data_IF_793657197365
#
_entry.id   IF_793657197365
#
_cell.length_a   1.000
_cell.length_b   1.000
_cell.length_c   1.000
_cell.angle_alpha   90.00
_cell.angle_beta   90.00
_cell.angle_gamma   90.00
#
_symmetry.space_group_name_H-M   'P 1'
#
loop_
_entity.id
_entity.type
_entity.pdbx_description
1 polymer ?
#
# COMPACT_ATOMS: atom_id res chain seq x y z
N UNK A 1 -10.68 11.28 24.69
CA UNK A 1 -8.86 11.00 24.83
C UNK A 1 -8.28 10.99 23.44
N UNK A 2 -8.80 10.44 22.22
CA UNK A 2 -7.74 10.05 21.38
C UNK A 2 -7.68 11.58 20.27
N UNK A 3 -8.60 12.71 20.55
CA UNK A 3 -8.31 13.97 19.88
C UNK A 3 -7.47 14.93 20.63
N UNK A 4 -7.50 15.05 22.00
CA UNK A 4 -6.60 15.12 22.68
C UNK A 4 -4.76 14.81 22.58
N UNK A 5 -5.11 13.63 22.39
CA UNK A 5 -3.72 12.89 22.22
C UNK A 5 -2.80 13.55 20.71
N UNK A 6 -3.71 13.60 20.05
CA UNK A 6 -3.56 13.91 18.64
C UNK A 6 -3.16 15.42 18.37
N UNK A 7 -4.00 16.19 18.83
CA UNK A 7 -3.46 17.84 18.94
C UNK A 7 -2.53 18.02 20.06
N UNK A 8 -1.57 17.07 21.32
CA UNK A 8 -0.93 17.57 21.34
C UNK A 8 0.47 16.87 20.62
N UNK A 9 0.55 15.87 19.79
CA UNK A 9 1.45 15.10 18.60
C UNK A 9 1.27 15.21 17.54
N UNK A 10 0.57 16.12 17.03
CA UNK A 10 0.48 16.58 15.61
C UNK A 10 1.66 17.34 15.08
N UNK A 11 2.19 17.91 15.97
CA UNK A 11 3.04 18.77 15.41
C UNK A 11 4.59 18.02 14.80
N UNK A 12 4.68 17.08 15.08
CA UNK A 12 5.77 16.09 14.64
C UNK A 12 5.05 15.63 13.13
N UNK A 13 4.37 16.11 12.58
CA UNK A 13 4.21 15.57 11.23
C UNK A 13 3.47 16.65 10.67
N UNK A 14 4.34 17.82 10.75
CA UNK A 14 3.90 18.79 10.38
C UNK A 14 4.62 18.96 8.97
N UNK A 15 6.30 18.83 9.18
CA UNK A 15 6.91 18.50 8.03
C UNK A 15 6.61 17.68 6.82
N UNK A 16 5.99 16.03 7.26
CA UNK A 16 4.99 15.49 6.54
C UNK A 16 4.25 15.82 5.56
N UNK A 17 3.45 16.57 6.20
CA UNK A 17 2.20 17.37 5.32
C UNK A 17 2.07 18.57 4.61
N UNK A 18 3.73 19.36 5.12
CA UNK A 18 4.13 20.21 4.22
C UNK A 18 4.65 19.55 3.01
N UNK A 19 5.33 18.84 2.92
CA UNK A 19 6.17 17.65 1.85
C UNK A 19 4.66 17.31 0.85
N UNK A 20 4.02 16.48 1.68
CA UNK A 20 2.21 15.96 1.33
C UNK A 20 1.86 16.83 -0.06
N UNK A 21 1.87 18.80 0.34
CA UNK A 21 1.43 19.39 -0.09
C UNK A 21 2.05 19.91 -1.19
N UNK A 22 3.49 19.52 -1.53
CA UNK A 22 4.56 20.08 -2.37
C UNK A 22 4.70 18.85 -3.09
N UNK A 23 5.02 17.99 -3.23
CA UNK A 23 5.20 16.60 -3.96
C UNK A 23 4.68 16.59 -4.87
N UNK A 24 5.29 16.12 -6.02
CA UNK A 24 5.49 16.12 -7.38
C UNK A 24 4.75 14.66 -7.98
N UNK A 25 4.87 14.08 -6.90
CA UNK A 25 3.39 12.65 -6.94
C UNK A 25 2.53 12.64 -5.88
N UNK A 26 1.64 14.25 -6.04
CA UNK A 26 0.99 14.29 -4.72
C UNK A 26 -0.14 13.80 -4.97
N UNK A 27 -0.73 13.78 -6.41
CA UNK A 27 -1.97 13.08 -7.25
C UNK A 27 -2.54 11.45 -6.32
N UNK A 28 -0.91 10.59 -6.13
CA UNK A 28 -1.05 9.55 -5.86
C UNK A 28 -0.77 9.67 -4.36
N UNK A 29 -0.58 10.38 -3.81
CA UNK A 29 0.05 10.10 -2.08
C UNK A 29 -1.56 10.65 -1.79
N UNK A 30 -2.36 11.73 -2.55
CA UNK A 30 -3.39 11.91 -2.09
C UNK A 30 -5.00 11.20 -2.11
N UNK A 31 -4.53 9.84 -3.54
CA UNK A 31 -5.25 8.55 -3.83
C UNK A 31 -5.28 7.66 -2.15
N UNK A 32 -3.88 7.65 -1.89
CA UNK A 32 -3.64 6.65 -0.85
C UNK A 32 -4.29 7.19 0.43
N UNK A 33 -4.43 8.69 0.75
CA UNK A 33 -4.74 9.08 1.59
C UNK A 33 -6.23 8.73 2.00
N UNK A 34 -6.60 9.51 0.93
CA UNK A 34 -8.32 9.47 0.80
C UNK A 34 -8.71 7.78 1.03
N UNK A 35 -8.34 7.25 0.59
CA UNK A 35 -9.06 5.94 0.35
C UNK A 35 -8.48 5.75 1.77
N UNK A 36 -7.27 5.28 2.75
CA UNK A 36 -7.14 5.14 3.21
C UNK A 36 -8.32 5.92 4.91
N UNK A 37 -8.03 6.89 4.62
CA UNK A 37 -8.84 8.00 5.66
C UNK A 37 -10.65 7.42 5.33
N UNK A 38 -11.30 6.94 4.36
CA UNK A 38 -11.95 6.70 4.01
C UNK A 38 -12.36 5.36 4.83
N UNK A 39 -11.47 4.28 5.01
CA UNK A 39 -11.55 2.92 5.12
C UNK A 39 -11.79 2.84 6.58
N UNK A 40 -10.61 3.29 7.53
CA UNK A 40 -9.88 3.32 8.63
C UNK A 40 -10.52 3.73 9.73
N UNK A 41 -10.35 5.46 9.06
CA UNK A 41 -11.06 6.70 10.09
C UNK A 41 -12.52 6.94 9.83
N UNK A 42 -12.91 7.22 8.47
CA UNK A 42 -14.57 8.26 8.83
C UNK A 42 -15.72 7.04 8.12
N UNK A 43 -14.83 5.73 7.89
CA UNK A 43 -15.52 4.63 7.45
C UNK A 43 -17.16 4.93 6.95
N UNK A 44 -15.97 5.40 5.22
CA UNK A 44 -18.05 5.83 4.42
C UNK A 44 -17.21 4.95 3.24
N UNK A 45 -17.86 4.57 2.04
CA UNK A 45 -17.87 4.19 0.64
C UNK A 45 -16.59 5.02 0.38
N UNK A 46 -15.96 4.26 0.00
CA UNK A 46 -14.35 4.08 -1.39
C UNK A 46 -14.37 5.01 -2.07
N UNK A 47 -15.45 5.07 -2.78
CA UNK A 47 -15.92 6.13 -4.12
C UNK A 47 -16.41 7.99 -3.51
N UNK A 48 -16.34 7.95 -1.81
CA UNK A 48 -16.66 9.22 -1.67
C UNK A 48 -15.46 9.89 -1.24
N UNK A 49 -15.25 10.89 -2.60
CA UNK A 49 -14.23 12.40 -1.78
C UNK A 49 -14.44 13.17 -1.36
N UNK A 50 -13.39 13.31 -0.01
CA UNK A 50 -13.63 14.70 0.69
C UNK A 50 -12.44 14.69 0.86
N UNK A 51 -11.75 16.31 0.80
CA UNK A 51 -10.65 16.72 0.92
C UNK A 51 -10.01 16.23 2.21
N UNK A 52 -9.00 16.01 2.60
CA UNK A 52 -8.09 15.73 3.95
C UNK A 52 -7.72 16.30 4.57
N UNK A 53 -7.96 16.94 5.86
CA UNK A 53 -7.53 18.11 6.77
C UNK A 53 -6.07 17.46 7.45
N UNK A 54 -5.60 18.17 7.74
CA UNK A 54 -4.29 18.63 8.30
C UNK A 54 -4.16 17.16 9.63
N UNK A 55 -5.67 17.49 10.60
CA UNK A 55 -5.93 16.34 11.70
C UNK A 55 -6.41 15.11 11.33
N UNK A 56 -7.23 14.93 10.22
CA UNK A 56 -6.98 13.56 9.76
C UNK A 56 -5.62 12.96 9.50
N UNK A 57 -4.67 13.74 8.72
CA UNK A 57 -3.49 13.17 8.45
C UNK A 57 -2.53 12.85 9.65
N UNK A 58 -2.28 13.50 10.47
CA UNK A 58 -2.35 13.19 11.60
C UNK A 58 -2.59 12.15 12.67
N UNK A 59 -4.30 12.07 12.66
CA UNK A 59 -4.76 10.18 12.73
C UNK A 59 -4.29 9.41 12.18
N UNK A 60 -4.57 9.18 10.69
CA UNK A 60 -3.72 8.15 10.18
C UNK A 60 -2.61 8.08 10.50
N UNK A 61 -1.72 8.63 10.69
CA UNK A 61 -0.43 9.03 10.35
C UNK A 61 -0.03 8.17 12.24
N UNK A 62 -0.74 8.33 12.62
CA UNK A 62 -0.43 8.13 14.31
C UNK A 62 -1.08 6.88 14.76
N UNK A 63 -1.99 6.95 13.96
CA UNK A 63 -2.71 5.08 14.33
C UNK A 63 -2.47 4.02 13.59
N UNK A 64 -2.40 4.21 12.55
CA UNK A 64 -2.27 3.37 11.34
C UNK A 64 -1.02 3.58 10.65
N UNK A 65 -0.24 2.80 11.13
CA UNK A 65 1.54 2.49 11.09
C UNK A 65 2.15 2.00 9.49
N UNK A 66 0.69 1.62 8.67
CA UNK A 66 1.25 0.64 7.93
C UNK A 66 1.17 2.33 6.31
N UNK A 67 0.03 3.28 6.80
CA UNK A 67 0.12 4.15 5.99
C UNK A 67 1.57 4.90 6.36
N UNK A 68 1.95 4.67 7.27
CA UNK A 68 3.60 5.38 7.72
C UNK A 68 4.47 5.17 6.31
N UNK A 69 4.26 3.75 6.31
CA UNK A 69 5.36 2.98 5.35
C UNK A 69 5.18 3.32 3.75
N UNK A 70 3.58 3.05 3.75
CA UNK A 70 3.02 3.90 2.36
C UNK A 70 3.81 5.33 1.91
N UNK A 71 3.47 6.30 2.63
CA UNK A 71 3.87 7.14 2.94
C UNK A 71 5.07 7.38 2.68
N UNK A 72 6.02 6.96 3.49
CA UNK A 72 8.09 7.00 3.04
C UNK A 72 8.20 6.22 2.04
N UNK A 73 7.30 5.36 1.79
CA UNK A 73 7.75 4.56 -0.09
C UNK A 73 7.47 5.85 -1.22
N UNK A 74 6.30 6.39 -0.95
CA UNK A 74 6.20 7.46 -2.12
C UNK A 74 7.20 8.64 -1.40
N UNK A 75 7.73 9.03 -0.39
CA UNK A 75 8.91 10.12 -0.28
C UNK A 75 9.98 9.13 -0.77
N UNK A 76 10.16 8.24 -0.66
CA UNK A 76 11.61 7.96 -1.29
C UNK A 76 11.94 7.29 -2.13
N UNK A 77 10.82 7.04 -3.18
CA UNK A 77 10.58 7.45 -4.82
C UNK A 77 11.60 8.59 -5.40
N UNK A 78 11.21 9.57 -4.90
CA UNK A 78 11.93 10.87 -5.07
C UNK A 78 13.20 11.52 -4.34
N UNK A 79 13.21 10.95 -3.11
CA UNK A 79 14.18 11.89 -1.75
C UNK A 79 13.98 11.16 -1.01
N UNK A 80 14.94 9.80 -0.97
CA UNK A 80 15.35 8.76 -0.14
C UNK A 80 16.02 9.07 1.17
N UNK A 81 16.67 10.19 1.18
CA UNK A 81 17.52 11.11 2.41
C UNK A 81 16.47 11.83 3.06
N UNK A 82 15.67 12.32 2.46
CA UNK A 82 14.56 13.25 3.30
C UNK A 82 13.29 12.01 3.95
N UNK A 83 13.04 10.84 3.38
CA UNK A 83 12.33 10.04 3.65
C UNK A 83 12.72 9.49 5.16
N UNK A 84 14.11 9.15 5.21
CA UNK A 84 14.47 8.89 6.02
C UNK A 84 15.01 9.56 7.84
N UNK A 85 14.81 10.94 7.21
CA UNK A 85 14.59 12.23 7.93
C UNK A 85 13.55 12.63 8.45
N UNK A 86 12.35 12.29 7.75
CA UNK A 86 11.32 12.39 8.01
C UNK A 86 10.58 11.17 8.97
N UNK A 87 11.55 9.89 8.92
CA UNK A 87 11.01 8.59 9.88
C UNK A 87 11.65 9.07 10.99
N UNK A 88 12.44 9.93 11.59
CA UNK A 88 12.91 10.19 13.09
C UNK A 88 11.95 10.97 13.69
N UNK A 89 10.81 11.79 13.39
CA UNK A 89 9.82 12.18 13.86
C UNK A 89 8.43 10.79 13.97
N UNK A 90 8.80 9.68 13.31
CA UNK A 90 7.48 8.89 13.21
C UNK A 90 8.40 7.40 12.81
N UNK A 91 8.36 6.83 13.32
CA UNK A 91 8.88 5.71 13.04
C UNK A 91 7.56 4.92 12.08
N UNK A 92 8.67 4.18 11.11
CA UNK A 92 7.71 2.86 10.68
C UNK A 92 7.54 2.21 11.44
N UNK A 93 6.31 1.18 10.68
CA UNK A 93 6.03 -0.57 10.87
C UNK A 93 7.24 -0.95 10.71
N UNK A 94 7.66 -1.99 11.89
CA UNK A 94 8.78 -2.73 11.28
C UNK A 94 7.84 -4.46 10.27
N UNK A 95 8.75 -4.70 10.29
CA UNK A 95 8.72 -5.63 9.38
C UNK A 95 7.46 -5.79 7.97
N UNK A 96 7.75 -4.67 7.73
CA UNK A 96 6.94 -4.01 6.32
C UNK A 96 7.90 -3.66 5.36
N UNK A 97 8.11 -4.21 4.69
CA UNK A 97 8.93 -3.29 3.20
C UNK A 97 7.82 -3.03 2.37
N UNK A 98 8.30 -1.64 1.67
CA UNK A 98 7.06 -1.56 0.69
C UNK A 98 8.53 -0.81 -0.05
N UNK A 99 9.03 -1.59 -1.32
CA UNK A 99 9.84 -0.87 -2.27
C UNK A 99 9.77 0.68 -2.85
N UNK A 100 10.67 1.07 -2.21
CA UNK A 100 11.14 2.83 -2.84
C UNK A 100 11.40 3.14 -4.23
N UNK A 101 11.50 1.74 -5.43
CA UNK A 101 11.87 2.02 -6.36
C UNK A 101 10.88 1.56 -7.66
N UNK A 102 9.83 0.77 -6.77
CA UNK A 102 8.69 0.44 -7.64
C UNK A 102 7.62 1.33 -7.65
N UNK A 103 7.36 1.22 -8.77
CA UNK A 103 6.11 1.72 -9.64
C UNK A 103 4.60 0.96 -9.21
N UNK A 104 4.26 2.08 -8.29
CA UNK A 104 2.97 2.06 -7.73
C UNK A 104 2.06 2.96 -7.72
N UNK A 105 1.06 2.12 -8.45
CA UNK A 105 -0.41 3.07 -8.40
C UNK A 105 -0.86 3.91 -6.89
N UNK A 106 -1.78 4.95 -7.36
CA UNK A 106 -2.89 5.78 -5.98
C UNK A 106 -3.79 5.24 -5.52
N UNK A 107 -3.57 4.60 -4.22
CA UNK A 107 -4.87 4.19 -2.96
C UNK A 107 -4.11 3.12 -2.29
N UNK A 108 -3.30 2.81 -2.34
CA UNK A 108 -2.74 1.55 -1.68
C UNK A 108 -3.33 1.20 -0.31
N UNK A 109 -3.93 -0.13 -0.59
CA UNK A 109 -3.84 -0.22 1.33
C UNK A 109 -3.09 -1.35 1.20
N UNK A 110 -2.76 -0.94 2.65
CA UNK A 110 -1.80 -2.36 3.82
C UNK A 110 -2.61 -2.45 4.75
N UNK A 111 -2.93 -3.44 5.03
CA UNK A 111 -3.50 -4.29 6.14
C UNK A 111 -3.22 -5.19 6.89
N UNK A 112 -3.05 -4.84 8.46
CA UNK A 112 -1.96 -5.15 9.21
C UNK A 112 -0.86 -5.37 9.26
N UNK A 113 -0.39 -5.75 7.51
CA UNK A 113 0.97 -5.15 7.27
C UNK A 113 2.25 -6.19 7.90
N UNK A 114 2.07 -7.29 9.18
CA UNK A 114 3.29 -7.61 9.45
C UNK A 114 3.63 -8.47 8.37
N UNK A 115 5.21 -8.96 8.22
CA UNK A 115 5.71 -9.61 7.35
C UNK A 115 5.38 -9.37 6.23
N UNK A 116 5.33 -8.41 6.02
CA UNK A 116 4.70 -7.91 4.36
C UNK A 116 5.98 -7.44 3.65
N UNK A 117 6.03 -7.97 2.35
CA UNK A 117 7.15 -7.55 1.38
C UNK A 117 6.66 -6.94 0.16
N UNK A 118 6.31 -5.90 -0.48
CA UNK A 118 6.26 -5.26 -1.45
C UNK A 118 7.09 -4.96 -2.28
N UNK A 119 7.56 -5.78 -3.05
CA UNK A 119 8.55 -5.33 -4.01
C UNK A 119 8.25 -5.93 -5.61
N UNK A 120 7.49 -5.26 -6.04
CA UNK A 120 7.14 -5.76 -7.62
C UNK A 120 7.59 -4.63 -8.79
N UNK A 121 7.93 -4.91 -9.86
CA UNK A 121 8.04 -3.83 -10.99
C UNK A 121 6.59 -3.20 -11.36
N UNK A 122 5.57 -3.31 -11.05
CA UNK A 122 4.68 -2.37 -10.87
C UNK A 122 3.40 -2.80 -10.64
N UNK A 123 2.53 -2.00 -9.32
CA UNK A 123 1.31 -2.08 -9.09
C UNK A 123 0.44 -1.00 -9.76
N UNK A 124 -0.56 -1.47 -9.80
CA UNK A 124 -1.80 -0.54 -10.05
C UNK A 124 -2.61 0.19 -9.37
N UNK A 125 -3.65 0.60 -9.90
CA UNK A 125 -3.84 1.31 -8.81
C UNK A 125 -5.16 0.97 -7.68
N UNK A 126 -5.53 1.51 -6.73
CA UNK A 126 -6.42 1.08 -5.81
C UNK A 126 -6.32 -0.73 -5.14
N UNK A 127 -5.23 -1.14 -5.10
CA UNK A 127 -4.72 -2.07 -4.79
C UNK A 127 -4.87 -2.57 -3.29
N UNK A 128 -4.82 -4.04 -2.37
CA UNK A 128 -5.33 -3.93 -1.26
C UNK A 128 -4.22 -5.40 -1.16
N UNK A 129 -3.29 -5.20 0.24
CA UNK A 129 -2.55 -5.99 0.48
C UNK A 129 -2.71 -6.53 1.97
N UNK A 130 -2.64 -7.71 2.20
CA UNK A 130 -3.16 -8.14 3.70
C UNK A 130 -1.37 -8.54 4.00
N UNK A 131 -1.33 -8.56 5.54
CA UNK A 131 -0.19 -9.00 6.09
C UNK A 131 0.30 -10.62 6.09
N UNK A 132 1.54 -11.09 5.99
CA UNK A 132 2.10 -12.39 5.74
C UNK A 132 2.58 -12.05 3.83
N UNK A 133 2.06 -11.05 3.67
CA UNK A 133 2.34 -11.18 1.65
C UNK A 133 3.76 -10.96 1.33
N UNK A 134 4.47 -11.44 0.46
CA UNK A 134 5.42 -11.49 -0.74
C UNK A 134 4.82 -11.05 -2.16
N UNK A 135 5.48 -9.95 -2.49
CA UNK A 135 4.92 -10.03 -3.68
C UNK A 135 6.56 -8.88 -4.28
N UNK A 136 7.17 -10.06 -5.13
CA UNK A 136 8.56 -10.19 -5.63
C UNK A 136 9.15 -10.88 -6.57
N UNK A 137 10.52 -10.56 -6.41
CA UNK A 137 10.98 -11.51 -7.46
C UNK A 137 11.99 -12.86 -6.97
N UNK A 138 12.38 -13.57 -7.74
CA UNK A 138 13.05 -15.18 -8.02
C UNK A 138 14.43 -15.47 -7.61
N UNK A 139 14.48 -14.23 -8.77
CA UNK A 139 15.92 -13.62 -9.03
C UNK A 139 16.37 -12.56 -9.89
N UNK A 140 17.50 -12.13 -10.06
CA UNK A 140 17.70 -10.29 -9.65
C UNK A 140 16.83 -10.04 -11.31
N UNK A 141 16.32 -10.76 -12.34
CA UNK A 141 15.53 -10.03 -13.39
C UNK A 141 14.29 -9.88 -12.97
N UNK A 142 13.69 -11.07 -13.06
CA UNK A 142 11.99 -10.76 -12.78
C UNK A 142 11.19 -10.47 -11.50
N UNK A 143 10.59 -9.93 -11.70
CA UNK A 143 9.33 -8.69 -10.85
C UNK A 143 8.02 -8.95 -11.17
N UNK A 144 7.55 -9.48 -10.58
CA UNK A 144 5.84 -9.12 -10.78
C UNK A 144 5.07 -7.80 -11.10
N UNK A 145 4.65 -7.96 -12.15
CA UNK A 145 3.53 -6.51 -12.35
C UNK A 145 1.65 -7.11 -12.25
N UNK A 146 1.39 -5.91 -11.06
CA UNK A 146 0.04 -6.25 -11.07
C UNK A 146 -1.05 -4.98 -11.74
N UNK A 147 -1.89 -5.31 -11.99
CA UNK A 147 -3.20 -4.15 -12.34
C UNK A 147 -3.73 -3.63 -11.74
N UNK A 148 -4.80 -3.14 -12.11
CA UNK A 148 -5.80 -2.04 -10.85
C UNK A 148 -6.35 -2.70 -10.34
N UNK A 149 -6.81 -2.75 -8.98
CA UNK A 149 -7.76 -3.32 -8.20
C UNK A 149 -7.54 -4.64 -7.78
N UNK A 150 -6.36 -5.39 -7.71
CA UNK A 150 -5.40 -5.95 -7.36
C UNK A 150 -6.07 -6.52 -6.01
N UNK A 151 -6.02 -7.68 -5.42
CA UNK A 151 -6.28 -7.80 -3.73
C UNK A 151 -5.56 -9.06 -3.26
N UNK A 152 -4.78 -8.96 -2.88
CA UNK A 152 -3.54 -10.33 -2.06
C UNK A 152 -3.92 -10.28 -0.81
N UNK A 153 -4.62 -11.73 -0.76
CA UNK A 153 -4.61 -12.24 1.12
C UNK A 153 -3.71 -12.92 1.55
N UNK A 154 -4.04 -12.31 2.92
CA UNK A 154 -3.03 -12.48 3.85
C UNK A 154 -2.01 -14.17 3.54
N UNK A 155 -0.72 -14.17 3.84
CA UNK A 155 0.16 -15.35 3.51
C UNK A 155 0.45 -14.95 2.06
N UNK A 156 -0.45 -15.02 1.26
CA UNK A 156 0.11 -14.99 -0.27
C UNK A 156 1.22 -14.90 -0.64
N UNK A 157 1.40 -15.32 -1.84
CA UNK A 157 2.95 -14.91 -2.36
C UNK A 157 2.66 -14.87 -4.17
N UNK A 158 3.25 -13.75 -4.53
CA UNK A 158 3.42 -13.66 -6.26
C UNK A 158 4.75 -13.19 -6.39
N UNK A 159 5.56 -13.97 -6.76
CA UNK A 159 6.45 -14.40 -7.49
C UNK A 159 7.13 -14.47 -8.73
N UNK A 160 8.12 -14.33 -9.35
CA UNK A 160 8.76 -13.99 -10.23
C UNK A 160 8.44 -13.23 -11.58
N UNK A 161 8.77 -12.98 -12.54
CA UNK A 161 8.23 -12.48 -13.82
C UNK A 161 6.79 -13.06 -14.39
N UNK A 162 5.96 -12.51 -13.24
CA UNK A 162 4.24 -12.65 -13.34
C UNK A 162 3.77 -11.48 -13.30
N UNK A 163 2.53 -12.03 -14.43
CA UNK A 163 1.27 -10.70 -14.46
C UNK A 163 0.03 -11.00 -14.00
N UNK A 164 -0.51 -9.59 -13.42
CA UNK A 164 -2.00 -10.38 -12.73
C UNK A 164 -2.68 -9.57 -13.29
N UNK A 165 -3.54 -9.42 -14.13
CA UNK A 165 -4.38 -8.32 -14.74
C UNK A 165 -5.57 -7.84 -13.70
N UNK A 166 -6.05 -7.09 -14.07
CA UNK A 166 -7.38 -5.95 -13.09
C UNK A 166 -8.24 -7.07 -12.28
N UNK A 167 -8.64 -6.49 -11.50
CA UNK A 167 -9.35 -7.23 -10.55
C UNK A 167 -8.75 -8.27 -9.69
N UNK A 168 -8.04 -8.74 -9.97
CA UNK A 168 -7.30 -10.02 -9.66
C UNK A 168 -7.45 -10.33 -7.97
N UNK A 169 -8.17 -11.21 -7.58
CA UNK A 169 -7.92 -11.32 -6.27
C UNK A 169 -6.94 -13.02 -6.11
N UNK A 170 -6.40 -12.80 -5.04
CA UNK A 170 -5.31 -14.06 -4.72
C UNK A 170 -5.78 -14.29 -3.12
N UNK A 171 -5.96 -15.39 -3.17
CA UNK A 171 -6.75 -16.09 -1.95
C UNK A 171 -5.23 -16.24 -0.74
N UNK A 172 -5.82 -16.69 0.25
CA UNK A 172 -4.92 -16.91 1.23
C UNK A 172 -4.25 -17.89 1.22
N UNK A 173 -3.03 -17.43 1.70
CA UNK A 173 -1.47 -18.82 1.22
C UNK A 173 -1.64 -18.87 -0.03
N UNK A 174 -2.22 -18.59 -1.13
CA UNK A 174 -2.21 -18.97 -2.93
C UNK A 174 -0.77 -18.63 -2.88
N UNK A 175 0.03 -19.15 -3.68
CA UNK A 175 1.37 -19.16 -4.18
C UNK A 175 1.01 -18.79 -6.09
N UNK A 176 1.32 -17.92 -6.61
CA UNK A 176 0.83 -17.63 -7.68
C UNK A 176 2.94 -17.44 -8.23
N UNK A 177 2.66 -18.21 -9.22
CA UNK A 177 3.96 -18.07 -10.14
C UNK A 177 4.09 -18.62 -11.82
N UNK A 178 2.35 -18.21 -12.02
CA UNK A 178 2.15 -17.78 -13.48
C UNK A 178 1.26 -16.69 -13.51
N UNK A 179 0.78 -16.04 -14.98
CA UNK A 179 -0.06 -14.91 -15.08
C UNK A 179 -1.06 -15.79 -14.37
N UNK A 180 -1.60 -14.58 -14.71
CA UNK A 180 -3.35 -14.08 -14.22
C UNK A 180 -4.02 -13.58 -15.14
N UNK A 181 -5.25 -14.07 -15.77
CA UNK A 181 -6.21 -12.83 -16.12
C UNK A 181 -7.02 -12.21 -15.39
N UNK A 182 -7.38 -10.70 -15.80
CA UNK A 182 -7.96 -10.18 -15.19
C UNK A 182 -9.75 -10.60 -14.62
N UNK A 183 -10.07 -10.29 -13.61
CA UNK A 183 -11.34 -10.42 -13.39
C UNK A 183 -11.61 -12.40 -12.87
N UNK A 184 -10.28 -12.62 -12.08
CA UNK A 184 -10.08 -14.08 -11.62
C UNK A 184 -10.06 -13.78 -9.89
N UNK A 185 -10.61 -14.85 -9.68
CA UNK A 185 -10.15 -15.82 -7.92
C UNK A 185 -9.04 -16.92 -8.40
N UNK A 186 -7.93 -16.44 -8.15
CA UNK A 186 -6.85 -17.83 -7.71
C UNK A 186 -6.47 -18.17 -6.32
N UNK A 187 -6.11 -19.39 -6.21
CA UNK A 187 -5.99 -20.06 -4.86
C UNK A 187 -5.04 -21.23 -5.05
N UNK A 188 -4.36 -21.82 -4.26
CA UNK A 188 -3.43 -23.45 -3.80
C UNK A 188 -2.42 -22.72 -3.95
N UNK A 189 -1.40 -24.01 -4.14
CA UNK A 189 0.13 -23.91 -4.03
C UNK A 189 0.32 -25.14 -5.47
N UNK A 190 0.79 -24.96 -6.67
CA UNK A 190 0.38 -23.26 -6.81
C UNK A 190 -1.14 -22.89 -7.39
N UNK A 191 -1.18 -21.53 -7.88
CA UNK A 191 -2.55 -21.08 -7.18
C UNK A 191 -2.73 -21.45 -8.91
N UNK A 192 -4.37 -21.49 -8.70
CA UNK A 192 -5.32 -21.82 -9.57
C UNK A 192 -6.38 -21.05 -10.11
N UNK A 193 -6.33 -21.00 -11.17
CA UNK A 193 -7.94 -20.22 -11.41
C UNK A 193 -9.08 -20.67 -10.44
N UNK A 194 -9.84 -20.14 -9.43
CA UNK A 194 -11.36 -21.03 -8.94
C UNK A 194 -12.58 -20.27 -9.43
N UNK A 195 -12.26 -18.94 -10.03
CA UNK A 195 -13.59 -18.37 -10.20
C UNK A 195 -13.67 -17.34 -10.86
N UNK A 196 -14.18 -17.01 -12.09
CA UNK A 196 -14.27 -15.80 -12.83
C UNK A 196 -15.68 -14.82 -12.16
N UNK A 197 -14.63 -13.69 -11.75
CA UNK A 197 -15.87 -12.34 -11.55
C UNK A 197 -16.23 -11.58 -13.01
N UNK A 198 -17.51 -11.89 -12.29
CA UNK A 198 -18.53 -10.74 -13.64
C UNK A 198 -18.45 -9.46 -12.92
#
# INVERSE_FOLDING_TARGET
MKRIFIAITCWRFFLHWLYYKIAKNHDVMEADLIRNLNLFIRRIPLDTKKSPSFLEFCTLMTFYRMFRNIFYARVAYNHPFYAKFLSLFASPLPLLDISSTAEIGGGLIVQHGYGTIIAPRKIGKNCWVNQGVTIGYTNDDDCPSLGDNVTVYCGAKVLGDVHLGDNVVVAANAVVVKDVEANCVVAGVPAKVIKNRK
#
